data_IF_657788190905
#
_entry.id   IF_657788190905
#
_cell.length_a   1.000
_cell.length_b   1.000
_cell.length_c   1.000
_cell.angle_alpha   90.00
_cell.angle_beta   90.00
_cell.angle_gamma   90.00
#
_symmetry.space_group_name_H-M   'P 1'
#
loop_
_entity.id
_entity.type
_entity.pdbx_description
1 polymer ?
#
# COMPACT_ATOMS: atom_id res chain seq x y z
N UNK A 1 27.73 0.60 -1.62
CA UNK A 1 26.34 0.91 -2.11
C UNK A 1 24.96 0.05 -1.92
N UNK A 2 24.78 0.22 -0.79
CA UNK A 2 23.46 -0.81 -0.15
C UNK A 2 23.09 -0.94 1.01
N UNK A 3 21.62 -1.04 0.93
CA UNK A 3 21.20 -1.21 2.70
C UNK A 3 22.03 -2.26 3.30
N UNK A 4 21.72 -1.87 4.80
CA UNK A 4 22.91 -2.01 6.24
C UNK A 4 21.08 -3.44 6.36
N UNK A 5 21.39 -4.77 5.98
CA UNK A 5 20.58 -5.85 6.53
C UNK A 5 20.41 -5.87 7.66
N UNK A 6 21.51 -5.80 8.53
CA UNK A 6 22.16 -6.05 9.83
C UNK A 6 21.86 -4.81 10.59
N UNK A 7 21.35 -3.90 10.59
CA UNK A 7 20.68 -2.45 10.99
C UNK A 7 20.33 -3.22 12.28
N UNK A 8 20.41 -3.32 13.72
CA UNK A 8 19.92 -3.88 14.93
C UNK A 8 18.63 -2.72 14.96
N UNK A 9 18.52 -1.72 15.13
CA UNK A 9 17.66 -0.45 15.55
C UNK A 9 16.09 -0.82 14.87
N UNK A 10 16.09 -1.56 13.49
CA UNK A 10 15.13 -2.30 13.12
C UNK A 10 14.81 -3.73 13.12
N UNK A 11 15.75 -4.59 14.28
CA UNK A 11 15.33 -5.83 14.48
C UNK A 11 14.74 -5.59 15.63
N UNK A 12 15.02 -4.62 16.41
CA UNK A 12 14.02 -4.61 17.76
C UNK A 12 13.05 -3.66 17.75
N UNK A 13 12.53 -3.05 16.53
CA UNK A 13 11.36 -2.18 16.82
C UNK A 13 10.18 -3.33 16.55
N UNK A 14 9.47 -2.64 17.58
CA UNK A 14 7.33 -3.47 17.57
C UNK A 14 7.19 -2.56 16.74
N UNK A 15 7.12 -3.58 15.88
CA UNK A 15 6.24 -2.62 14.23
C UNK A 15 5.13 -3.56 14.49
N UNK A 16 4.30 -2.42 15.03
CA UNK A 16 2.71 -2.94 15.17
C UNK A 16 1.94 -2.83 13.64
N UNK A 17 2.42 -2.03 12.92
CA UNK A 17 2.05 -1.74 11.54
C UNK A 17 2.78 -1.31 10.79
N UNK A 18 2.57 -1.80 9.31
CA UNK A 18 3.09 -1.65 8.27
C UNK A 18 2.32 -0.75 7.52
N UNK A 19 2.61 0.23 7.40
CA UNK A 19 1.96 1.51 5.97
C UNK A 19 2.92 1.12 4.72
N UNK A 20 2.34 1.14 3.55
CA UNK A 20 2.72 0.83 2.20
C UNK A 20 2.47 1.78 1.44
N UNK A 21 2.97 2.61 0.77
CA UNK A 21 2.81 3.42 -0.11
C UNK A 21 3.17 3.27 -1.47
N UNK A 22 2.29 3.33 -2.66
CA UNK A 22 2.86 2.72 -3.84
C UNK A 22 1.90 3.54 -5.00
N UNK A 23 3.11 4.86 -5.73
CA UNK A 23 2.09 5.17 -6.91
C UNK A 23 2.58 4.57 -8.59
N UNK A 24 1.65 4.98 -9.22
CA UNK A 24 2.31 4.43 -10.66
C UNK A 24 3.37 2.99 -11.09
N UNK A 25 4.35 2.92 -11.58
CA UNK A 25 5.08 2.01 -11.37
C UNK A 25 5.79 1.77 -10.15
N UNK A 26 6.06 2.29 -9.09
CA UNK A 26 6.35 2.00 -7.67
C UNK A 26 5.56 0.52 -7.18
N UNK A 27 4.34 0.59 -7.34
CA UNK A 27 3.47 -0.62 -6.97
C UNK A 27 4.35 -2.11 -7.60
N UNK A 28 5.10 -1.84 -8.80
CA UNK A 28 6.04 -3.85 -8.94
C UNK A 28 6.68 -4.01 -7.91
N UNK A 29 7.29 -3.02 -7.40
CA UNK A 29 8.30 -3.73 -5.74
C UNK A 29 7.41 -4.20 -4.98
N UNK A 30 6.57 -3.81 -4.48
CA UNK A 30 5.55 -3.97 -3.50
C UNK A 30 4.61 -5.43 -3.99
N UNK A 31 4.05 -5.24 -5.24
CA UNK A 31 3.56 -6.80 -5.38
C UNK A 31 4.33 -7.78 -4.87
N UNK A 32 5.73 -7.56 -5.45
CA UNK A 32 6.72 -8.96 -4.81
C UNK A 32 6.85 -9.09 -3.33
N UNK A 33 7.00 -7.33 -3.08
CA UNK A 33 7.12 -8.23 -1.15
C UNK A 33 5.64 -8.52 -0.52
N UNK A 34 4.81 -8.47 -1.39
CA UNK A 34 2.90 -9.12 -1.06
C UNK A 34 3.21 -10.63 -0.97
N UNK A 35 3.12 -10.61 -2.32
CA UNK A 35 3.33 -11.94 -3.00
C UNK A 35 4.09 -12.38 -2.75
N UNK A 36 5.67 -12.42 -1.75
CA UNK A 36 6.23 -13.25 -1.50
C UNK A 36 6.32 -13.49 0.42
N UNK A 37 5.21 -13.35 0.62
CA UNK A 37 4.94 -13.70 2.33
C UNK A 37 5.46 -12.71 2.94
N UNK A 38 6.64 -12.11 2.75
CA UNK A 38 7.41 -11.24 3.63
C UNK A 38 6.14 -10.08 4.99
N UNK A 39 4.96 -10.28 4.59
CA UNK A 39 3.96 -9.44 5.40
C UNK A 39 3.47 -10.21 6.41
N UNK A 40 2.98 -11.71 6.48
CA UNK A 40 2.65 -12.67 6.67
C UNK A 40 2.36 -12.57 8.45
N UNK A 41 1.40 -12.26 8.83
CA UNK A 41 1.68 -11.77 10.44
C UNK A 41 1.41 -10.54 11.19
N UNK A 42 1.90 -9.80 9.97
CA UNK A 42 2.25 -8.52 10.13
C UNK A 42 0.70 -7.46 9.78
N UNK A 43 -0.27 -6.59 10.36
CA UNK A 43 -0.87 -5.91 10.09
C UNK A 43 -0.12 -4.73 9.10
N UNK A 44 -1.34 -5.02 7.86
CA UNK A 44 -0.26 -4.44 6.56
C UNK A 44 -1.56 -3.54 6.11
N UNK A 45 -1.25 -2.72 5.62
CA UNK A 45 -2.10 -1.66 4.72
C UNK A 45 -1.13 -0.80 3.40
N UNK A 46 -1.58 -1.32 2.26
CA UNK A 46 -1.91 -0.59 1.17
C UNK A 46 -2.27 0.86 0.39
N UNK A 47 -1.54 1.77 0.58
CA UNK A 47 -2.13 2.84 -0.23
C UNK A 47 -1.92 2.65 -1.45
N UNK A 48 -2.57 3.12 -2.32
CA UNK A 48 -2.11 2.66 -3.88
C UNK A 48 -3.43 3.63 -4.85
N UNK A 49 -2.04 4.94 -5.21
CA UNK A 49 -2.30 6.00 -5.36
C UNK A 49 -2.48 5.48 -7.11
N UNK A 50 -3.33 6.13 -7.95
CA UNK A 50 -3.30 6.81 -9.20
C UNK A 50 -3.84 7.37 -10.18
N UNK A 51 -3.72 8.36 -10.73
CA UNK A 51 -4.79 9.09 -11.68
C UNK A 51 -5.79 8.89 -11.69
N UNK A 52 -6.41 7.72 -12.26
CA UNK A 52 -7.71 7.19 -12.87
C UNK A 52 -7.69 5.68 -12.50
N UNK A 53 -8.91 5.25 -12.66
CA UNK A 53 -9.33 3.94 -12.16
C UNK A 53 -8.30 3.30 -13.37
N UNK A 54 -8.39 3.62 -14.48
CA UNK A 54 -7.88 2.74 -15.79
C UNK A 54 -6.05 2.78 -15.92
N UNK A 55 -5.80 4.01 -15.47
CA UNK A 55 -4.17 4.09 -14.99
C UNK A 55 -4.11 2.78 -13.46
N UNK A 56 -4.80 2.73 -12.90
CA UNK A 56 -4.71 1.94 -11.49
C UNK A 56 -3.81 0.10 -11.74
N UNK A 57 -2.40 0.30 -11.48
CA UNK A 57 -2.05 -0.99 -12.21
C UNK A 57 -2.31 -1.76 -10.77
N UNK A 58 -2.41 -3.92 -11.41
CA UNK A 58 -3.16 -4.27 -10.58
C UNK A 58 -4.07 -4.41 -9.70
N UNK A 59 -5.21 -3.81 -10.03
CA UNK A 59 -6.78 -3.50 -9.54
C UNK A 59 -6.86 -5.21 -9.42
N UNK A 60 -6.38 -5.61 -10.36
CA UNK A 60 -7.18 -7.12 -10.74
C UNK A 60 -6.47 -8.04 -9.23
N UNK A 61 -5.38 -7.46 -8.54
CA UNK A 61 -4.96 -8.44 -7.48
C UNK A 61 -5.27 -8.07 -6.10
N UNK A 62 -6.26 -6.88 -6.16
CA UNK A 62 -6.43 -6.72 -4.83
C UNK A 62 -7.14 -7.78 -3.95
N UNK A 63 -8.46 -7.84 -4.44
CA UNK A 63 -9.08 -9.29 -3.79
C UNK A 63 -8.12 -10.34 -3.09
N UNK A 64 -6.92 -11.02 -3.77
CA UNK A 64 -5.92 -11.83 -3.70
C UNK A 64 -5.01 -10.95 -2.44
N UNK A 65 -4.56 -9.60 -2.93
CA UNK A 65 -3.95 -8.94 -1.72
C UNK A 65 -4.48 -9.12 -0.31
N UNK A 66 -5.78 -8.74 -0.39
CA UNK A 66 -6.76 -8.52 0.89
C UNK A 66 -6.62 -10.06 1.42
N UNK A 67 -6.65 -11.29 0.74
CA UNK A 67 -6.85 -12.17 1.11
C UNK A 67 -5.36 -12.79 1.69
N UNK A 68 -4.67 -12.38 1.65
CA UNK A 68 -3.05 -12.36 2.05
C UNK A 68 -3.03 -11.62 3.65
N UNK A 69 -4.09 -11.17 4.12
CA UNK A 69 -3.88 -10.09 5.33
C UNK A 69 -3.33 -9.07 4.73
N UNK A 70 -3.52 -8.03 3.64
CA UNK A 70 -3.00 -6.91 3.48
C UNK A 70 -4.27 -5.60 2.96
N UNK A 71 -4.92 -4.66 4.09
CA UNK A 71 -5.73 -3.62 3.59
C UNK A 71 -5.24 -3.05 2.17
N UNK A 72 -5.90 -3.54 1.87
CA UNK A 72 -5.90 -2.43 0.12
C UNK A 72 -6.91 -1.38 -0.21
N UNK A 73 -6.04 0.04 -0.04
CA UNK A 73 -6.92 1.40 0.33
C UNK A 73 -6.74 2.02 -1.54
N UNK A 74 -7.41 1.70 -2.73
CA UNK A 74 -7.25 2.44 -3.62
C UNK A 74 -7.62 3.64 -3.54
N UNK A 75 -6.25 4.91 -4.03
CA UNK A 75 -6.71 6.27 -4.44
C UNK A 75 -6.73 7.31 -5.26
N UNK A 76 -7.83 7.75 -6.04
CA UNK A 76 -7.82 8.75 -7.59
C UNK A 76 -7.28 9.56 -6.95
N UNK A 77 -6.42 10.34 -7.52
CA UNK A 77 -5.94 11.84 -7.37
C UNK A 77 -7.08 12.52 -8.27
N UNK A 78 -7.56 11.90 -9.41
CA UNK A 78 -8.59 12.62 -10.20
C UNK A 78 -9.85 11.37 -11.11
N UNK A 79 -10.46 10.91 -9.98
CA UNK A 79 -11.63 10.30 -10.57
C UNK A 79 -12.58 10.73 -11.65
N UNK A 80 -12.46 9.88 -12.25
CA UNK A 80 -12.84 10.20 -14.19
C UNK A 80 -14.83 9.58 -13.35
N UNK A 81 -15.18 10.59 -13.10
CA UNK A 81 -16.86 9.67 -13.35
C UNK A 81 -16.92 9.32 -11.95
N UNK A 82 -18.28 8.30 -11.33
CA UNK A 82 -18.84 7.75 -10.14
C UNK A 82 -17.19 6.98 -9.74
N UNK A 83 -17.06 7.21 -8.41
CA UNK A 83 -16.01 6.78 -8.12
C UNK A 83 -16.27 6.14 -6.29
N UNK A 84 -16.34 5.57 -5.82
CA UNK A 84 -16.89 4.99 -4.84
C UNK A 84 -15.72 4.82 -3.56
N UNK A 85 -14.44 5.06 -4.19
CA UNK A 85 -13.31 5.12 -3.33
C UNK A 85 -12.70 6.22 -2.34
N UNK A 86 -11.78 6.20 -2.07
CA UNK A 86 -10.79 7.17 -1.57
C UNK A 86 -10.09 8.61 -3.12
N UNK A 87 -10.45 9.41 -2.81
CA UNK A 87 -10.14 10.19 -3.70
C UNK A 87 -9.22 11.20 -3.07
N UNK A 88 -7.97 12.11 -3.85
CA UNK A 88 -6.66 12.85 -3.60
C UNK A 88 -5.86 12.47 -3.61
N UNK A 89 -4.50 12.52 -2.40
CA UNK A 89 -3.35 11.68 -2.63
C UNK A 89 -3.42 10.50 -1.39
N UNK A 90 -2.51 9.83 -1.51
CA UNK A 90 -2.09 8.88 -0.53
C UNK A 90 -1.97 9.29 0.66
N UNK A 91 -1.23 10.39 0.82
CA UNK A 91 -0.40 10.90 2.23
C UNK A 91 -1.86 11.31 2.69
N UNK A 92 -2.80 12.09 1.93
CA UNK A 92 -3.91 12.66 2.42
C UNK A 92 -5.37 11.82 3.25
N UNK A 93 -4.85 10.50 2.55
CA UNK A 93 -5.63 9.34 2.47
C UNK A 93 -5.54 8.86 4.26
N UNK A 94 -4.16 8.62 4.14
CA UNK A 94 -3.57 8.09 5.72
C UNK A 94 -3.34 8.85 6.93
N UNK A 95 -3.02 10.63 6.68
CA UNK A 95 -3.83 11.36 7.59
C UNK A 95 -5.11 11.21 8.44
N UNK A 96 -6.03 11.34 7.40
CA UNK A 96 -7.50 11.26 7.88
C UNK A 96 -7.48 9.81 8.10
N UNK A 97 -6.97 8.66 8.08
CA UNK A 97 -7.13 7.13 8.18
C UNK A 97 -6.93 7.45 10.26
N UNK A 98 -5.28 7.97 10.25
CA UNK A 98 -5.21 8.35 11.41
C UNK A 98 -5.44 8.73 12.80
N UNK A 99 -6.50 9.87 11.91
CA UNK A 99 -7.20 10.85 12.83
C UNK A 99 -8.48 10.47 13.65
N UNK A 100 -8.55 8.74 12.96
CA UNK A 100 -10.01 8.56 13.09
C UNK A 100 -10.16 7.26 14.89
#
# INVERSE_FOLDING_TARGET
KGYDLQCEAWQEADVSQVNIFATGSGVAPIRAVIESDALRGKVSRLYIGARTEAAMAYSDRFATWRKRGVEVVPVLSQPEGKWDGRAGYVQDVLREDEER
#
